data_IF_881313020408
#
_entry.id   IF_881313020408
#
_cell.length_a   1.000
_cell.length_b   1.000
_cell.length_c   1.000
_cell.angle_alpha   90.00
_cell.angle_beta   90.00
_cell.angle_gamma   90.00
#
_symmetry.space_group_name_H-M   'P 1'
#
loop_
_entity.id
_entity.type
_entity.pdbx_description
1 polymer ?
#
# COMPACT_ATOMS: atom_id res chain seq x y z
N UNK A 1 1.29 14.83 -16.82
CA UNK A 1 1.44 13.94 -18.05
C UNK A 1 1.16 12.83 -18.36
N UNK A 2 -0.68 11.87 -18.84
CA UNK A 2 -1.30 10.93 -18.46
C UNK A 2 -0.23 9.70 -17.97
N UNK A 3 -0.59 8.84 -16.87
CA UNK A 3 -0.04 7.81 -17.00
C UNK A 3 -0.83 6.96 -16.42
N UNK A 4 -0.53 5.62 -17.03
CA UNK A 4 -1.16 4.14 -16.79
C UNK A 4 -0.23 3.35 -16.03
N UNK A 5 -0.11 2.67 -14.87
CA UNK A 5 0.54 1.75 -14.42
C UNK A 5 -0.11 0.67 -13.97
N UNK A 6 -0.16 -0.84 -14.31
CA UNK A 6 0.00 -2.14 -14.02
C UNK A 6 0.66 -2.94 -13.41
N UNK A 7 0.51 -2.92 -12.35
CA UNK A 7 1.31 -3.96 -10.87
C UNK A 7 0.55 -4.82 -10.15
N UNK A 8 1.52 -6.10 -9.95
CA UNK A 8 1.36 -7.46 -10.00
C UNK A 8 2.12 -7.16 -8.59
N UNK A 9 1.63 -7.97 -7.25
CA UNK A 9 2.43 -7.79 -5.74
C UNK A 9 1.64 -9.39 -5.97
N UNK A 10 2.55 -10.55 -5.01
CA UNK A 10 2.67 -11.64 -4.31
C UNK A 10 3.45 -11.64 -3.05
N UNK A 11 2.22 -11.18 -1.97
CA UNK A 11 3.74 -11.30 -0.91
C UNK A 11 2.75 -12.48 -0.09
N UNK A 12 3.79 -12.94 0.76
CA UNK A 12 3.77 -14.39 1.03
C UNK A 12 4.16 -14.17 2.51
N UNK A 13 3.62 -15.05 3.94
CA UNK A 13 4.13 -15.20 5.09
C UNK A 13 4.33 -16.39 5.19
N UNK A 14 4.96 -16.81 5.74
CA UNK A 14 5.14 -18.57 6.42
C UNK A 14 4.70 -18.89 7.46
N UNK A 15 3.27 -19.80 7.73
CA UNK A 15 2.92 -20.20 9.01
C UNK A 15 4.16 -20.06 10.30
N UNK A 16 3.54 -19.37 11.45
CA UNK A 16 4.49 -18.78 12.66
C UNK A 16 3.75 -19.37 14.09
N UNK A 17 5.11 -19.85 14.76
CA UNK A 17 4.07 -19.33 16.22
C UNK A 17 4.66 -18.89 17.20
N UNK A 18 3.40 -17.96 17.91
CA UNK A 18 3.71 -17.04 18.94
C UNK A 18 4.16 -17.56 20.25
N UNK A 19 5.43 -17.42 20.78
CA UNK A 19 5.48 -17.69 22.30
C UNK A 19 5.83 -16.74 23.10
N UNK A 20 6.51 -15.56 22.61
CA UNK A 20 6.91 -13.78 23.18
C UNK A 20 5.57 -12.98 22.80
N UNK A 21 5.91 -12.70 24.24
CA UNK A 21 4.66 -11.05 23.95
C UNK A 21 3.30 -11.74 24.02
N UNK A 22 2.70 -13.03 23.94
CA UNK A 22 1.77 -13.40 24.00
C UNK A 22 1.58 -13.82 25.67
N UNK A 23 -0.05 -13.81 25.92
CA UNK A 23 -0.40 -14.14 26.95
C UNK A 23 -0.56 -15.69 27.21
N UNK A 24 -0.80 -16.48 25.55
CA UNK A 24 -0.67 -17.87 25.28
C UNK A 24 -0.31 -18.12 23.99
N UNK A 25 0.22 -19.28 24.28
CA UNK A 25 0.92 -19.44 22.58
C UNK A 25 -0.23 -19.75 21.55
N UNK A 26 0.12 -18.41 20.27
CA UNK A 26 -0.72 -18.44 19.56
C UNK A 26 -0.27 -19.00 17.68
N UNK A 27 -0.57 -20.33 17.24
CA UNK A 27 -0.35 -20.42 16.17
C UNK A 27 -0.75 -19.63 15.38
N UNK A 28 -0.12 -19.29 14.19
CA UNK A 28 -0.78 -18.36 12.74
C UNK A 28 -0.41 -19.12 11.50
N UNK A 29 -1.13 -19.54 10.36
CA UNK A 29 -1.22 -20.26 9.68
C UNK A 29 -0.55 -19.60 8.34
N UNK A 30 -0.22 -19.91 7.21
CA UNK A 30 0.29 -19.54 6.22
C UNK A 30 -0.54 -18.05 5.62
N UNK A 31 0.01 -16.66 5.40
CA UNK A 31 -0.63 -16.07 4.78
C UNK A 31 -0.32 -15.50 3.34
N UNK A 32 -1.04 -15.31 2.95
CA UNK A 32 -0.86 -14.75 1.34
C UNK A 32 -1.72 -13.77 0.64
N UNK A 33 -1.40 -13.01 -0.12
CA UNK A 33 -1.96 -12.31 -1.16
C UNK A 33 -1.56 -12.05 -2.55
N UNK A 34 -1.72 -12.04 -3.19
CA UNK A 34 -1.87 -11.60 -4.84
C UNK A 34 -2.94 -10.67 -4.81
N UNK A 35 -2.63 -9.59 -5.49
CA UNK A 35 -2.66 -8.03 -5.25
C UNK A 35 -2.25 -7.78 -7.16
N UNK A 36 -3.42 -7.92 -7.82
CA UNK A 36 -3.42 -6.80 -9.22
C UNK A 36 -4.03 -5.60 -9.79
N UNK A 37 -3.17 -4.70 -9.53
CA UNK A 37 -3.64 -3.27 -9.22
C UNK A 37 -3.77 -2.83 -10.78
N UNK A 38 -4.22 -1.81 -10.98
CA UNK A 38 -4.39 -0.98 -12.46
C UNK A 38 -4.66 0.81 -11.99
N UNK A 39 -3.30 1.29 -12.20
CA UNK A 39 -3.73 2.59 -11.86
C UNK A 39 -3.65 3.83 -12.76
N UNK A 40 -4.92 4.63 -13.04
CA UNK A 40 -5.04 5.76 -14.50
C UNK A 40 -4.49 7.12 -13.54
N UNK A 41 -3.88 7.90 -13.75
CA UNK A 41 -3.79 9.21 -13.58
C UNK A 41 -2.82 10.28 -14.49
N UNK A 42 -2.63 11.45 -13.97
CA UNK A 42 -2.02 12.46 -14.30
C UNK A 42 -1.29 12.76 -13.41
N UNK A 43 -0.15 12.92 -13.46
CA UNK A 43 0.93 14.41 -12.88
C UNK A 43 0.95 15.41 -13.51
N UNK A 44 0.66 16.48 -12.27
CA UNK A 44 1.35 17.82 -12.74
C UNK A 44 2.29 18.73 -12.15
N UNK A 45 3.28 19.31 -13.03
CA UNK A 45 4.30 19.85 -12.20
C UNK A 45 4.45 21.22 -12.68
N UNK A 46 4.57 22.01 -11.65
CA UNK A 46 4.54 23.57 -11.94
C UNK A 46 6.15 24.32 -11.45
N UNK A 47 6.94 24.47 -12.23
CA UNK A 47 8.34 25.42 -11.55
C UNK A 47 7.46 26.88 -11.44
N UNK A 48 7.60 26.88 -9.85
CA UNK A 48 6.93 28.45 -9.25
C UNK A 48 8.66 29.51 -9.45
N UNK A 49 10.00 28.81 -9.43
CA UNK A 49 11.00 29.69 -9.67
C UNK A 49 11.98 28.23 -10.06
N UNK A 50 13.13 28.86 -10.13
CA UNK A 50 14.44 27.75 -10.42
C UNK A 50 14.64 27.22 -8.74
N UNK A 51 14.30 27.54 -7.82
CA UNK A 51 14.44 27.06 -6.92
C UNK A 51 13.27 25.59 -6.28
N UNK A 52 12.11 26.34 -6.43
CA UNK A 52 10.96 25.81 -6.28
C UNK A 52 9.95 25.47 -7.14
N UNK A 53 9.77 24.05 -7.28
CA UNK A 53 8.50 23.59 -7.97
C UNK A 53 7.24 23.06 -7.20
N UNK A 54 6.34 22.94 -7.59
CA UNK A 54 5.14 22.07 -6.99
C UNK A 54 4.93 21.04 -7.90
N UNK A 55 4.53 19.72 -7.29
CA UNK A 55 3.87 18.41 -8.06
C UNK A 55 2.60 18.27 -7.44
N UNK A 56 2.10 17.54 -8.19
CA UNK A 56 0.68 17.28 -7.89
C UNK A 56 0.43 15.83 -8.79
N UNK A 57 -0.70 14.67 -8.48
CA UNK A 57 -0.87 13.70 -8.46
C UNK A 57 -1.89 13.48 -8.83
N UNK A 58 -3.37 12.97 -10.00
CA UNK A 58 -4.69 12.87 -9.63
C UNK A 58 -4.52 11.48 -10.10
N UNK A 59 -5.39 10.32 -9.48
CA UNK A 59 -5.10 9.47 -9.77
C UNK A 59 -6.07 8.53 -8.89
N UNK A 60 -6.53 7.02 -9.57
CA UNK A 60 -7.56 6.56 -9.69
C UNK A 60 -6.56 5.00 -9.28
N UNK A 61 -6.89 4.16 -8.15
CA UNK A 61 -6.37 3.03 -7.91
C UNK A 61 -7.24 2.18 -8.17
N UNK A 62 -7.41 0.81 -8.99
CA UNK A 62 -8.08 0.11 -9.43
C UNK A 62 -7.80 -1.21 -9.06
N UNK A 63 -8.19 -1.91 -8.67
CA UNK A 63 -7.89 -3.55 -8.10
C UNK A 63 -8.84 -4.10 -8.76
N UNK A 64 -7.60 -4.80 -9.95
CA UNK A 64 -8.37 -5.87 -10.67
C UNK A 64 -8.63 -7.25 -10.04
N UNK A 65 -7.89 -7.46 -9.30
CA UNK A 65 -7.65 -8.82 -8.73
C UNK A 65 -7.30 -8.29 -7.58
N UNK A 66 -7.56 -9.25 -6.16
CA UNK A 66 -7.49 -9.59 -4.90
C UNK A 66 -7.73 -11.03 -4.03
N UNK A 67 -6.54 -12.19 -4.45
CA UNK A 67 -6.70 -13.12 -3.75
C UNK A 67 -6.13 -13.33 -2.31
N UNK A 68 -6.44 -13.29 -1.49
CA UNK A 68 -6.41 -13.43 -0.13
C UNK A 68 -6.37 -14.79 0.25
N UNK A 69 -4.90 -15.42 0.73
CA UNK A 69 -5.15 -17.00 1.23
C UNK A 69 -5.76 -16.77 2.62
N UNK A 70 -7.07 -17.68 3.30
CA UNK A 70 -7.40 -17.50 4.57
C UNK A 70 -6.60 -17.21 5.19
N UNK A 71 -6.50 -16.66 6.12
CA UNK A 71 -6.16 -16.30 7.86
C UNK A 71 -6.60 -17.22 8.62
N UNK A 72 -5.83 -18.36 9.66
CA UNK A 72 -6.20 -18.76 10.25
C UNK A 72 -5.07 -19.00 11.62
N UNK A 73 -5.75 -18.72 12.57
CA UNK A 73 -5.43 -18.40 14.04
C UNK A 73 -5.58 -19.08 14.69
N UNK A 74 -4.85 -19.70 15.68
CA UNK A 74 -5.06 -21.21 16.93
C UNK A 74 -4.34 -20.48 18.28
N UNK A 75 -5.52 -20.63 19.03
CA UNK A 75 -4.78 -20.62 20.27
C UNK A 75 -5.27 -21.66 21.07
N UNK A 76 -4.54 -22.82 21.49
CA UNK A 76 -4.63 -23.97 22.00
C UNK A 76 -5.30 -24.31 23.27
N UNK A 77 -4.32 -23.23 24.22
CA UNK A 77 -4.80 -23.11 25.75
C UNK A 77 -6.79 -22.80 25.68
N UNK A 78 -7.05 -21.74 25.27
CA UNK A 78 -8.44 -21.32 25.52
C UNK A 78 -9.34 -21.95 23.90
N UNK A 79 -9.13 -22.92 23.40
CA UNK A 79 -9.69 -23.30 22.61
C UNK A 79 -10.44 -22.32 21.15
N UNK A 80 -9.33 -21.00 21.05
CA UNK A 80 -10.21 -19.93 20.15
C UNK A 80 -9.32 -20.65 19.13
N UNK A 81 -10.71 -20.28 18.15
CA UNK A 81 -9.65 -20.39 16.34
C UNK A 81 -10.60 -18.89 16.02
N UNK A 82 -9.52 -18.31 14.90
CA UNK A 82 -10.04 -17.53 14.06
C UNK A 82 -9.81 -18.07 12.17
N UNK A 83 -10.72 -17.75 11.70
CA UNK A 83 -11.02 -17.66 10.03
C UNK A 83 -11.06 -16.53 9.41
N UNK A 84 -10.20 -15.94 8.30
CA UNK A 84 -10.95 -14.71 7.76
C UNK A 84 -10.14 -15.20 6.26
N UNK A 85 -10.84 -15.23 5.32
CA UNK A 85 -10.99 -14.81 3.71
C UNK A 85 -12.07 -14.43 2.82
N UNK A 86 -11.16 -13.49 2.48
CA UNK A 86 -11.52 -12.20 1.75
C UNK A 86 -11.09 -11.96 0.68
N UNK A 87 -12.04 -11.44 -0.59
CA UNK A 87 -11.15 -11.00 -1.91
C UNK A 87 -12.60 -9.83 -2.18
N UNK A 88 -11.59 -8.88 -2.18
CA UNK A 88 -11.88 -7.53 -2.42
C UNK A 88 -11.63 -6.96 -3.93
N UNK A 89 -12.75 -5.98 -4.76
CA UNK A 89 -12.73 -4.83 -5.59
C UNK A 89 -13.08 -3.84 -4.93
N UNK A 90 -12.12 -3.25 -5.07
CA UNK A 90 -12.57 -2.03 -4.58
C UNK A 90 -11.48 -0.28 -5.49
N UNK A 91 -12.08 0.61 -6.03
CA UNK A 91 -11.36 1.65 -7.12
C UNK A 91 -11.54 3.16 -5.73
N UNK A 92 -10.04 3.14 -5.81
CA UNK A 92 -10.03 4.53 -4.51
C UNK A 92 -8.98 5.12 -5.29
N UNK A 93 -10.15 6.42 -5.63
CA UNK A 93 -9.23 7.69 -6.43
C UNK A 93 -8.71 8.66 -5.11
N UNK A 94 -7.42 8.77 -5.62
CA UNK A 94 -6.33 9.87 -4.38
C UNK A 94 -6.00 11.23 -5.43
N UNK A 95 -5.68 11.86 -4.53
CA UNK A 95 -4.70 13.16 -4.85
C UNK A 95 -3.50 13.12 -4.01
N UNK A 96 -2.54 13.70 -4.69
CA UNK A 96 -1.31 14.34 -3.73
C UNK A 96 -0.67 15.45 -4.27
N UNK A 97 -0.44 16.04 -3.53
CA UNK A 97 0.31 17.57 -3.68
C UNK A 97 1.67 17.37 -3.23
N UNK A 98 2.95 18.17 -3.76
CA UNK A 98 4.37 17.76 -3.29
C UNK A 98 4.74 19.29 -3.19
N UNK A 99 5.51 19.49 -2.60
CA UNK A 99 6.71 20.80 -2.41
C UNK A 99 7.95 20.23 -2.78
N UNK A 100 8.95 21.07 -3.83
CA UNK A 100 9.92 20.66 -3.67
C UNK A 100 11.10 21.94 -4.03
N UNK A 101 12.52 21.55 -3.56
CA UNK A 101 13.43 22.80 -3.76
C UNK A 101 14.33 22.21 -3.71
N UNK A 102 15.06 23.03 -5.30
CA UNK A 102 15.92 22.81 -5.63
C UNK A 102 17.05 23.31 -4.90
N UNK A 103 17.64 22.45 -4.33
CA UNK A 103 19.08 23.12 -3.15
C UNK A 103 20.32 23.60 -4.44
N UNK A 104 20.33 22.43 -5.00
CA UNK A 104 21.39 22.85 -6.24
C UNK A 104 21.34 22.32 -7.39
N UNK A 105 21.92 22.66 -8.78
CA UNK A 105 21.36 22.10 -9.86
C UNK A 105 21.21 20.52 -10.31
N UNK A 106 21.57 19.90 -9.10
CA UNK A 106 21.56 18.69 -9.41
C UNK A 106 21.24 17.87 -7.62
N UNK A 107 20.29 18.44 -7.12
CA UNK A 107 20.01 18.20 -5.52
C UNK A 107 18.52 18.79 -5.26
N UNK A 108 18.06 17.89 -5.48
CA UNK A 108 16.04 18.47 -4.90
C UNK A 108 16.02 17.74 -3.66
N UNK A 109 15.45 18.25 -2.78
CA UNK A 109 14.98 17.98 -1.55
C UNK A 109 12.97 17.89 -1.79
N UNK A 110 12.23 16.81 -1.20
CA UNK A 110 11.19 16.97 -1.67
C UNK A 110 10.53 17.25 -0.08
N UNK A 111 10.39 18.25 0.70
CA UNK A 111 10.05 18.40 2.71
C UNK A 111 8.72 17.98 2.92
N UNK A 112 7.87 17.92 1.70
CA UNK A 112 6.55 17.86 2.24
C UNK A 112 5.26 17.11 1.01
N UNK A 113 5.05 16.18 1.16
CA UNK A 113 3.92 15.72 0.74
C UNK A 113 2.78 15.27 1.06
N UNK A 114 2.10 15.63 0.67
CA UNK A 114 0.36 15.48 1.50
C UNK A 114 -0.37 14.89 0.37
N UNK A 115 -1.39 13.69 0.66
CA UNK A 115 -2.08 13.62 -0.24
C UNK A 115 -2.94 12.23 0.57
N UNK A 116 -4.29 11.93 -0.21
CA UNK A 116 -5.05 10.92 0.68
C UNK A 116 -5.07 9.31 0.21
N UNK A 117 -4.20 9.31 -0.64
CA UNK A 117 -3.72 7.61 -1.07
C UNK A 117 -3.85 6.93 -0.13
N UNK A 118 -5.03 6.09 0.14
CA UNK A 118 -4.71 4.89 0.91
C UNK A 118 -3.70 3.67 0.54
N UNK A 119 -2.47 3.32 1.07
CA UNK A 119 -1.79 2.22 0.94
C UNK A 119 -2.60 1.37 1.47
N UNK A 120 -3.09 0.40 0.62
CA UNK A 120 -3.56 -0.87 0.91
C UNK A 120 -2.69 -1.99 1.09
N UNK A 121 -2.29 -2.12 2.33
CA UNK A 121 -1.42 -3.52 2.88
C UNK A 121 -1.49 -4.87 2.21
#
# INVERSE_FOLDING_TARGET
>A
MPEVTLSYKNSRRNRYTKTKHAEFTAEYGRIGNKLTDLQLGMDIKHDIHEMFSVDGEVATEIKLNSDRDAFTGYIPYIDAYAYDKDDERTINPYTVAGLNINVTQNSTICPVSVGNKRTTI
#
